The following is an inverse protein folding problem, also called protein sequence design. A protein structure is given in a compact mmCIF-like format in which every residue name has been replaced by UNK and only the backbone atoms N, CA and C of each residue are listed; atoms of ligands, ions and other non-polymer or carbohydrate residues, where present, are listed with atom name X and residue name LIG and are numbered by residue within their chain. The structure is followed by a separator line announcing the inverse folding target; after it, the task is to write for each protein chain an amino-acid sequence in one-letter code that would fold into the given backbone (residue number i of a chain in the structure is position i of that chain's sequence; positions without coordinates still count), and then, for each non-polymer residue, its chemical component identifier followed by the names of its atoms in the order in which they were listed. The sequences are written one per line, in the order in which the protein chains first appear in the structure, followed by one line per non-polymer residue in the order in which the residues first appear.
data_IF_846469839868
#
_entry.id   IF_846469839868
#
_cell.length_a   1.000
_cell.length_b   1.000
_cell.length_c   1.000
_cell.angle_alpha   90.00
_cell.angle_beta   90.00
_cell.angle_gamma   90.00
#
_symmetry.space_group_name_H-M   'P 1'
#
loop_
_entity.id
_entity.type
_entity.pdbx_description
1 polymer ?
#
# COMPACT_ATOMS: atom_id res chain seq x y z
N UNK A 1 13.70 -17.96 33.34
CA UNK A 1 12.25 -18.09 32.82
C UNK A 1 12.12 -16.76 31.73
N UNK A 2 12.86 -16.46 30.22
CA UNK A 2 12.20 -15.89 29.77
C UNK A 2 11.28 -15.81 28.64
N UNK A 3 10.46 -14.47 28.64
CA UNK A 3 9.20 -14.38 27.56
C UNK A 3 9.41 -14.92 26.38
N UNK A 4 8.48 -15.95 25.84
CA UNK A 4 8.31 -16.27 24.94
C UNK A 4 6.75 -15.47 24.28
N UNK A 5 6.90 -14.29 23.50
CA UNK A 5 6.14 -14.10 22.70
C UNK A 5 6.16 -12.99 21.98
N UNK A 6 7.22 -12.69 21.05
CA UNK A 6 7.80 -12.41 19.86
C UNK A 6 8.47 -12.84 18.48
N UNK A 7 8.71 -14.36 18.31
CA UNK A 7 9.15 -14.81 17.37
C UNK A 7 8.30 -15.17 16.11
N UNK A 8 6.83 -14.71 16.18
CA UNK A 8 6.55 -15.15 14.71
C UNK A 8 6.46 -13.85 13.76
N UNK A 9 7.24 -12.58 13.92
CA UNK A 9 6.76 -11.97 13.33
C UNK A 9 8.22 -11.43 12.62
N UNK A 10 9.12 -12.14 13.04
CA UNK A 10 10.50 -11.99 12.56
C UNK A 10 10.91 -12.70 11.22
N UNK A 11 10.27 -13.97 10.94
CA UNK A 11 10.38 -14.92 9.83
C UNK A 11 10.44 -14.12 8.77
N UNK A 12 8.89 -13.69 8.55
CA UNK A 12 8.49 -13.24 7.43
C UNK A 12 9.35 -12.22 6.93
N UNK A 13 10.03 -11.50 7.78
CA UNK A 13 10.88 -10.22 7.19
C UNK A 13 11.97 -10.86 6.75
N UNK A 14 12.97 -12.51 6.95
CA UNK A 14 13.99 -12.64 6.42
C UNK A 14 14.27 -13.21 5.21
N UNK A 15 13.06 -14.19 4.92
CA UNK A 15 12.72 -14.26 3.32
C UNK A 15 12.64 -13.06 2.53
N UNK A 16 11.69 -12.30 3.16
CA UNK A 16 11.78 -11.32 1.82
C UNK A 16 13.13 -10.59 1.73
N UNK A 17 13.90 -10.10 2.66
CA UNK A 17 14.92 -9.52 2.72
C UNK A 17 16.03 -10.48 1.28
N UNK A 18 15.63 -12.10 2.00
CA UNK A 18 17.08 -13.19 1.00
C UNK A 18 16.39 -12.45 -0.39
N UNK A 19 15.16 -12.68 -0.83
CA UNK A 19 14.53 -12.70 -1.91
C UNK A 19 14.58 -11.26 -2.82
N UNK A 20 14.97 -10.17 -2.25
CA UNK A 20 15.04 -9.36 -2.76
C UNK A 20 16.55 -9.06 -3.15
N UNK A 21 17.79 -10.00 -1.89
CA UNK A 21 19.63 -9.64 -2.43
C UNK A 21 19.20 -10.74 -3.74
N UNK A 22 18.12 -11.61 -4.20
CA UNK A 22 18.33 -12.20 -5.30
C UNK A 22 18.03 -11.55 -6.82
N UNK A 23 17.04 -10.79 -6.52
CA UNK A 23 16.37 -9.45 -7.59
C UNK A 23 17.47 -8.33 -7.79
N UNK A 24 18.01 -7.75 -6.71
CA UNK A 24 19.23 -6.89 -6.94
C UNK A 24 20.36 -7.09 -7.06
N UNK A 25 20.82 -8.48 -7.88
CA UNK A 25 22.47 -8.63 -8.20
C UNK A 25 23.13 -7.76 -8.65
N UNK A 26 24.50 -7.23 -7.67
CA UNK A 26 25.15 -6.76 -7.21
C UNK A 26 25.36 -5.35 -6.24
N UNK A 27 24.08 -5.50 -5.31
CA UNK A 27 24.56 -4.61 -4.23
C UNK A 27 24.73 -5.33 -2.59
N UNK A 28 25.72 -4.93 -2.20
CA UNK A 28 25.90 -5.61 -0.72
C UNK A 28 24.88 -4.80 0.04
N UNK A 29 23.54 -5.96 -0.05
CA UNK A 29 22.85 -5.50 1.66
C UNK A 29 23.44 -5.97 2.49
N UNK A 30 23.96 -5.16 3.53
CA UNK A 30 24.63 -5.85 4.49
C UNK A 30 23.34 -6.25 5.74
N UNK A 31 23.14 -7.79 5.92
CA UNK A 31 22.20 -8.19 7.08
C UNK A 31 23.16 -8.43 7.84
N UNK A 32 22.12 -8.12 9.11
CA UNK A 32 23.15 -8.05 10.69
C UNK A 32 23.48 -9.77 10.44
N UNK A 33 24.72 -9.86 10.86
CA UNK A 33 24.86 -11.48 11.57
C UNK A 33 24.12 -12.04 12.63
N UNK A 34 23.26 -12.13 12.98
CA UNK A 34 22.67 -12.41 14.51
C UNK A 34 21.46 -13.32 13.89
N UNK A 35 21.54 -13.67 12.62
CA UNK A 35 19.90 -14.52 12.53
C UNK A 35 20.32 -16.10 12.40
N UNK A 36 20.08 -17.06 13.34
CA UNK A 36 20.11 -18.05 13.32
C UNK A 36 18.42 -18.61 12.74
N UNK A 37 18.31 -19.50 11.85
CA UNK A 37 16.85 -20.24 11.10
C UNK A 37 17.02 -21.36 12.01
N UNK A 38 15.35 -20.99 13.18
CA UNK A 38 14.78 -22.38 13.56
C UNK A 38 13.71 -22.93 13.52
N UNK A 39 13.69 -24.29 12.71
CA UNK A 39 12.36 -25.18 11.98
C UNK A 39 12.31 -25.75 13.27
N UNK A 40 10.91 -25.11 13.77
CA UNK A 40 10.02 -26.58 14.00
C UNK A 40 8.93 -25.91 14.62
N UNK A 41 7.51 -26.55 14.12
CA UNK A 41 6.64 -27.20 14.47
C UNK A 41 5.32 -26.07 15.42
N UNK A 42 4.17 -26.32 14.14
CA UNK A 42 3.13 -26.50 15.06
C UNK A 42 2.46 -26.17 16.17
N UNK A 43 1.67 -24.60 16.33
CA UNK A 43 0.54 -24.35 17.22
C UNK A 43 -0.47 -23.33 16.95
N UNK A 44 -1.68 -23.81 16.60
CA UNK A 44 -2.45 -22.78 16.10
C UNK A 44 -2.82 -22.65 17.80
N UNK A 45 -3.38 -21.74 17.90
CA UNK A 45 -3.80 -21.43 19.66
C UNK A 45 -5.39 -20.55 19.14
N UNK A 46 -6.42 -21.58 19.11
CA UNK A 46 -8.16 -21.29 19.40
C UNK A 46 -8.30 -20.84 20.54
N UNK A 47 -8.28 -19.64 20.21
CA UNK A 47 -9.28 -18.46 21.26
C UNK A 47 -10.34 -18.59 21.12
N UNK A 48 -11.10 -18.88 22.40
CA UNK A 48 -12.79 -18.97 22.26
C UNK A 48 -13.28 -17.93 23.13
N UNK A 49 -13.83 -16.87 22.27
CA UNK A 49 -14.44 -15.69 22.94
C UNK A 49 -15.93 -15.56 23.34
N UNK A 50 -16.29 -15.55 24.30
CA UNK A 50 -17.56 -15.53 25.22
C UNK A 50 -17.82 -13.91 25.36
N UNK A 51 -18.59 -12.84 25.12
CA UNK A 51 -19.21 -11.97 25.70
C UNK A 51 -18.49 -11.23 26.45
N UNK A 52 -18.70 -9.63 25.82
CA UNK A 52 -19.00 -8.61 26.24
C UNK A 52 -18.79 -7.30 25.23
N UNK A 53 -19.86 -6.48 25.15
CA UNK A 53 -20.18 -5.24 24.57
C UNK A 53 -21.94 -5.42 23.70
N UNK A 54 -22.77 -4.69 23.99
CA UNK A 54 -24.12 -4.37 23.43
C UNK A 54 -24.14 -3.98 21.96
N UNK A 55 -25.04 -4.59 21.42
CA UNK A 55 -25.49 -4.58 19.68
C UNK A 55 -25.91 -3.16 19.58
N UNK A 56 -26.03 -2.12 20.48
CA UNK A 56 -26.71 -0.96 20.11
C UNK A 56 -25.19 0.47 19.92
N UNK A 57 -24.06 -0.29 20.62
CA UNK A 57 -22.98 0.63 20.28
C UNK A 57 -22.26 0.56 18.97
N UNK A 58 -22.83 -0.86 18.17
CA UNK A 58 -22.54 -1.16 16.85
C UNK A 58 -22.58 -0.37 15.32
N UNK A 59 -24.28 -0.12 15.75
CA UNK A 59 -24.73 0.35 14.63
C UNK A 59 -24.26 1.78 14.76
N UNK A 60 -23.59 2.77 15.91
CA UNK A 60 -23.48 3.66 15.67
C UNK A 60 -22.03 4.15 15.33
N UNK A 61 -20.91 3.21 15.86
CA UNK A 61 -19.97 3.03 14.95
C UNK A 61 -19.81 2.47 13.46
N UNK A 62 -20.49 1.77 13.21
CA UNK A 62 -20.69 1.41 11.66
C UNK A 62 -21.34 2.36 10.86
N UNK A 63 -22.38 3.73 11.14
CA UNK A 63 -22.93 3.95 10.60
C UNK A 63 -21.48 5.80 10.74
N UNK A 64 -20.52 5.60 11.35
CA UNK A 64 -19.28 6.67 11.78
C UNK A 64 -17.96 6.59 11.30
N UNK A 65 -17.38 5.40 10.77
CA UNK A 65 -16.45 5.29 9.75
C UNK A 65 -16.26 5.73 8.42
N UNK A 66 -16.01 7.80 8.32
CA UNK A 66 -16.22 7.56 6.54
C UNK A 66 -14.74 6.71 6.45
N UNK A 67 -15.26 5.69 5.64
CA UNK A 67 -14.43 4.15 4.72
C UNK A 67 -14.09 4.97 3.56
N UNK A 68 -12.31 5.09 3.20
CA UNK A 68 -12.11 6.18 1.80
C UNK A 68 -11.23 4.18 1.74
N UNK A 69 -11.34 4.62 -0.18
CA UNK A 69 -10.43 3.48 -0.70
C UNK A 69 -9.85 4.48 -1.69
N UNK A 70 -9.09 4.47 -1.99
CA UNK A 70 -7.91 5.09 -3.32
C UNK A 70 -7.25 4.18 -4.06
N UNK A 71 -7.58 4.65 -5.50
CA UNK A 71 -7.16 3.91 -6.66
C UNK A 71 -6.31 5.08 -7.65
N UNK A 72 -4.79 4.19 -7.68
CA UNK A 72 -4.36 5.48 -8.26
C UNK A 72 -3.14 4.43 -9.55
N UNK A 73 -3.90 4.94 -11.18
CA UNK A 73 -3.33 4.06 -11.84
C UNK A 73 -4.57 3.29 -12.24
N UNK A 74 -5.40 3.45 -12.51
CA UNK A 74 -7.11 2.65 -12.36
C UNK A 74 -6.42 1.67 -13.51
N UNK A 75 -6.16 2.20 -14.93
CA UNK A 75 -6.21 1.16 -16.33
C UNK A 75 -7.63 0.65 -15.95
N UNK A 76 -7.35 -0.45 -17.37
CA UNK A 76 -8.56 -0.96 -17.94
C UNK A 76 -9.35 -2.20 -17.21
N UNK A 77 -8.81 -2.55 -15.33
CA UNK A 77 -9.07 -3.83 -15.33
C UNK A 77 -9.36 -3.14 -13.60
N UNK A 78 -10.96 -2.78 -13.41
CA UNK A 78 -11.12 -2.19 -11.83
C UNK A 78 -12.03 -3.49 -11.49
N UNK A 79 -11.53 -4.89 -11.62
CA UNK A 79 -12.35 -5.85 -11.31
C UNK A 79 -12.13 -5.85 -9.46
N UNK A 80 -10.86 -5.35 -8.94
CA UNK A 80 -10.89 -5.32 -7.35
C UNK A 80 -11.45 -4.16 -7.15
N UNK A 81 -11.81 -2.97 -8.00
CA UNK A 81 -12.60 -2.27 -7.43
C UNK A 81 -13.82 -2.36 -7.07
N UNK A 82 -14.59 -3.24 -8.04
CA UNK A 82 -15.76 -3.22 -8.18
C UNK A 82 -16.02 -4.31 -7.39
N UNK A 83 -15.22 -5.82 -6.90
CA UNK A 83 -15.62 -6.36 -5.47
C UNK A 83 -15.46 -5.69 -4.55
N UNK A 84 -14.68 -4.90 -4.05
CA UNK A 84 -14.36 -4.29 -3.17
C UNK A 84 -15.78 -3.33 -2.91
N UNK A 85 -16.17 -2.46 -4.05
CA UNK A 85 -18.12 -1.61 -3.62
C UNK A 85 -18.54 -2.45 -3.49
N UNK A 86 -18.74 -3.68 -4.11
CA UNK A 86 -19.76 -4.66 -3.68
C UNK A 86 -19.73 -5.03 -2.24
N UNK A 87 -18.66 -5.23 -2.01
CA UNK A 87 -18.28 -6.01 -0.17
C UNK A 87 -18.34 -4.87 0.79
N UNK A 88 -18.07 -3.80 0.76
CA UNK A 88 -18.25 -2.45 1.20
C UNK A 88 -18.61 -1.39 0.37
N UNK A 89 -19.78 -1.31 0.46
CA UNK A 89 -21.23 -0.37 -0.25
C UNK A 89 -20.83 1.31 0.30
N UNK A 90 -20.63 1.02 1.66
CA UNK A 90 -20.15 2.13 2.44
C UNK A 90 -19.22 3.11 2.22
N UNK A 91 -18.20 2.34 1.70
CA UNK A 91 -17.33 3.53 1.47
C UNK A 91 -16.89 4.03 0.22
N UNK A 92 -16.17 5.20 0.63
CA UNK A 92 -15.71 6.24 -0.89
C UNK A 92 -15.06 6.29 -1.56
N UNK A 93 -14.97 6.04 -2.95
CA UNK A 93 -14.01 5.69 -3.85
C UNK A 93 -13.54 6.58 -4.58
N UNK A 94 -11.99 6.70 -4.53
CA UNK A 94 -11.50 7.91 -5.40
C UNK A 94 -10.35 6.77 -6.27
N UNK A 95 -10.59 7.53 -7.45
CA UNK A 95 -9.67 7.25 -8.70
C UNK A 95 -9.12 7.93 -9.27
N UNK A 96 -7.49 7.64 -9.67
CA UNK A 96 -7.14 9.02 -10.04
C UNK A 96 -6.07 8.16 -12.05
N UNK A 97 -6.24 8.36 -12.66
CA UNK A 97 -5.40 7.79 -13.90
C UNK A 97 -5.48 9.22 -15.11
N UNK A 98 -4.48 9.07 -15.84
CA UNK A 98 -4.45 10.56 -16.80
C UNK A 98 -4.97 9.97 -18.27
N UNK A 99 -5.39 8.78 -18.42
CA UNK A 99 -6.22 8.33 -19.23
C UNK A 99 -7.79 8.43 -18.95
N UNK A 100 -8.58 9.13 -19.74
CA UNK A 100 -9.83 9.46 -19.51
C UNK A 100 -10.51 8.56 -19.80
N UNK A 101 -10.45 8.54 -21.30
CA UNK A 101 -11.45 7.49 -22.21
C UNK A 101 -12.23 6.35 -21.66
N UNK A 102 -11.47 5.19 -21.83
CA UNK A 102 -12.14 4.08 -20.64
C UNK A 102 -12.33 3.60 -19.75
N UNK A 103 -10.98 4.40 -19.09
CA UNK A 103 -11.36 4.55 -16.97
C UNK A 103 -12.28 4.85 -16.84
N UNK A 104 -12.47 6.22 -17.11
CA UNK A 104 -13.56 6.59 -16.62
C UNK A 104 -15.04 6.20 -16.23
N UNK A 105 -15.32 6.01 -17.34
CA UNK A 105 -16.93 4.92 -17.64
C UNK A 105 -16.34 4.06 -16.77
N UNK A 106 -15.41 2.86 -16.69
CA UNK A 106 -15.17 1.69 -15.86
C UNK A 106 -15.15 2.32 -14.06
N UNK A 107 -14.56 3.63 -13.92
CA UNK A 107 -14.84 3.30 -12.23
C UNK A 107 -15.89 4.49 -12.18
N UNK A 108 -16.14 5.71 -13.17
CA UNK A 108 -17.23 5.93 -12.30
C UNK A 108 -18.67 5.70 -11.87
N UNK A 109 -18.96 4.37 -11.97
CA UNK A 109 -19.76 3.79 -11.11
C UNK A 109 -19.56 3.16 -9.75
N UNK A 110 -18.17 3.37 -9.42
CA UNK A 110 -17.81 3.09 -8.46
C UNK A 110 -17.32 3.89 -7.47
N UNK A 111 -16.91 5.16 -8.23
CA UNK A 111 -16.86 6.26 -7.27
C UNK A 111 -16.58 7.75 -8.24
N UNK A 112 -15.68 8.23 -7.31
CA UNK A 112 -15.48 9.73 -8.45
C UNK A 112 -13.75 9.20 -8.82
N UNK A 113 -13.93 9.79 -10.24
CA UNK A 113 -12.80 9.60 -11.20
C UNK A 113 -11.90 11.12 -11.65
N UNK A 114 -10.83 10.92 -11.22
CA UNK A 114 -10.21 12.07 -11.31
C UNK A 114 -9.16 12.08 -12.53
N UNK A 115 -9.19 12.77 -13.79
CA UNK A 115 -8.41 12.60 -15.08
C UNK A 115 -6.97 13.43 -14.57
N UNK A 116 -6.15 12.55 -13.75
CA UNK A 116 -4.71 12.93 -13.66
C UNK A 116 -4.10 11.92 -13.18
N UNK A 117 -2.51 12.08 -13.76
CA UNK A 117 -1.47 11.58 -12.48
C UNK A 117 -1.08 11.18 -11.43
N UNK A 118 -0.76 10.71 -10.67
CA UNK A 118 -0.80 11.16 -9.22
C UNK A 118 1.06 10.32 -9.00
N UNK A 119 1.59 11.47 -8.51
CA UNK A 119 3.09 10.92 -8.48
C UNK A 119 3.73 11.96 -7.55
N UNK A 120 5.00 12.24 -7.48
CA UNK A 120 5.87 12.72 -6.28
C UNK A 120 5.72 14.42 -6.55
N UNK A 121 4.94 14.82 -7.41
CA UNK A 121 5.73 16.43 -7.73
C UNK A 121 4.59 16.75 -8.88
N UNK A 122 4.13 18.25 -8.10
CA UNK A 122 3.16 18.88 -9.07
C UNK A 122 3.63 19.19 -10.14
N UNK A 123 3.00 19.14 -11.40
CA UNK A 123 3.73 19.57 -12.87
C UNK A 123 3.04 18.89 -14.30
N UNK A 124 3.87 18.89 -14.94
CA UNK A 124 3.28 18.31 -16.47
C UNK A 124 4.41 17.14 -16.70
N UNK A 125 4.23 16.37 -17.19
CA UNK A 125 5.33 15.30 -17.05
C UNK A 125 4.92 14.33 -17.87
N UNK A 126 6.43 13.78 -19.03
CA UNK A 126 6.28 12.61 -19.23
C UNK A 126 5.78 11.95 -19.11
N UNK A 127 4.85 10.43 -18.69
CA UNK A 127 4.35 9.00 -18.46
C UNK A 127 4.24 8.15 -19.02
N UNK A 128 4.59 7.33 -18.95
CA UNK A 128 4.10 6.20 -19.63
C UNK A 128 2.84 5.52 -19.22
N UNK A 129 1.86 5.81 -20.24
CA UNK A 129 0.38 5.57 -19.85
C UNK A 129 -0.25 4.34 -20.92
N UNK A 130 -0.81 3.76 -21.24
CA UNK A 130 -1.91 2.54 -21.36
C UNK A 130 -3.17 3.19 -22.16
N UNK A 131 -3.40 3.63 -23.25
CA UNK A 131 -4.68 3.45 -23.63
C UNK A 131 -4.75 2.38 -24.60
N UNK A 132 -5.01 2.52 -26.63
CA UNK A 132 -4.86 1.20 -27.33
C UNK A 132 -3.28 0.41 -27.08
N UNK A 133 -2.46 1.38 -26.98
CA UNK A 133 -0.83 0.48 -26.56
C UNK A 133 -0.10 1.14 -25.82
N UNK A 134 0.59 1.59 -25.44
CA UNK A 134 1.81 1.73 -24.20
C UNK A 134 2.43 2.74 -24.83
N UNK A 135 2.27 4.24 -24.66
CA UNK A 135 2.74 5.32 -25.33
C UNK A 135 3.52 6.30 -24.18
N UNK A 136 4.19 7.08 -24.61
CA UNK A 136 4.68 8.15 -23.35
C UNK A 136 3.76 9.52 -23.57
N UNK A 137 3.05 10.14 -23.39
CA UNK A 137 2.26 11.20 -23.20
C UNK A 137 2.67 12.27 -22.41
N UNK A 138 2.45 13.70 -22.78
CA UNK A 138 2.67 14.80 -21.08
C UNK A 138 1.78 14.59 -20.44
N UNK A 139 1.05 14.17 -18.97
CA UNK A 139 0.36 14.53 -18.68
C UNK A 139 0.10 15.45 -16.95
N UNK A 140 -0.90 15.63 -16.67
CA UNK A 140 -0.63 16.74 -15.23
C UNK A 140 -0.54 15.46 -14.46
N UNK A 141 0.36 16.21 -13.43
CA UNK A 141 1.04 15.39 -12.61
C UNK A 141 0.44 16.17 -11.05
N UNK A 142 -0.58 15.63 -10.18
CA UNK A 142 -0.17 15.88 -8.85
C UNK A 142 0.35 15.28 -7.63
N UNK A 143 1.03 15.87 -6.90
CA UNK A 143 1.97 14.96 -5.44
C UNK A 143 0.65 14.19 -4.99
N UNK A 144 0.87 12.79 -3.96
CA UNK A 144 -0.04 12.33 -3.81
C UNK A 144 -1.03 13.53 -2.02
N UNK A 145 0.15 13.78 -1.90
CA UNK A 145 -0.37 14.99 -0.78
C UNK A 145 -1.79 16.06 -1.00
N UNK A 146 -1.11 16.03 -2.23
CA UNK A 146 -1.73 17.56 -2.82
C UNK A 146 -3.38 16.57 -4.05
N UNK A 147 -2.79 15.38 -3.93
CA UNK A 147 -4.39 14.81 -4.49
C UNK A 147 -5.39 14.50 -2.90
N UNK A 148 -4.85 14.31 -2.10
CA UNK A 148 -5.24 13.60 -1.23
C UNK A 148 -6.27 14.85 -0.46
N UNK A 149 -5.21 16.01 -0.48
CA UNK A 149 -6.02 17.07 0.25
C UNK A 149 -7.16 18.23 -0.61
N UNK A 150 -6.95 18.12 -1.65
CA UNK A 150 -7.72 18.82 -2.92
C UNK A 150 -9.10 17.75 -3.45
N UNK A 151 -8.76 16.93 -2.87
CA UNK A 151 -9.85 15.55 -4.17
C UNK A 151 -10.17 14.39 -3.33
N UNK A 152 -9.49 14.05 -2.23
CA UNK A 152 -9.75 13.04 -1.55
C UNK A 152 -10.63 13.51 -0.16
N UNK A 153 -10.13 14.44 0.35
CA UNK A 153 -10.38 15.03 1.76
C UNK A 153 -11.03 14.12 2.65
N UNK A 154 -10.26 13.26 2.68
CA UNK A 154 -10.03 12.20 3.74
C UNK A 154 -8.47 11.74 4.26
N UNK A 155 -8.82 12.02 5.51
CA UNK A 155 -7.39 12.20 7.02
C UNK A 155 -6.50 10.55 6.89
N UNK A 156 -7.78 10.06 6.73
CA UNK A 156 -7.90 8.13 6.98
C UNK A 156 -8.28 7.47 6.22
N UNK A 157 -7.35 6.80 5.62
CA UNK A 157 -7.14 6.00 4.18
C UNK A 157 -7.76 4.66 4.30
N UNK A 158 -8.58 3.96 4.28
CA UNK A 158 -8.20 2.87 4.83
C UNK A 158 -7.67 1.37 3.77
N UNK A 159 -7.78 2.15 2.13
CA UNK A 159 -6.85 1.01 1.41
C UNK A 159 -6.75 2.28 0.61
N UNK A 160 -5.46 2.17 -0.06
CA UNK A 160 -4.84 2.54 -0.97
C UNK A 160 -4.31 1.52 -2.19
N UNK A 161 -4.74 1.42 -3.58
CA UNK A 161 -4.40 0.65 -4.91
C UNK A 161 -3.32 1.65 -5.57
N UNK A 162 -2.05 0.85 -6.00
CA UNK A 162 -1.38 2.03 -6.91
C UNK A 162 -0.59 0.70 -7.51
N UNK A 163 -0.85 1.29 -9.16
CA UNK A 163 -0.23 1.54 -10.31
C UNK A 163 0.22 1.80 -11.44
N UNK A 164 1.40 3.27 -10.82
CA UNK A 164 1.39 4.02 -11.41
C UNK A 164 2.42 4.29 -12.62
N UNK A 165 2.53 2.85 -13.09
CA UNK A 165 3.32 2.54 -14.30
C UNK A 165 5.03 3.27 -14.37
N UNK A 166 5.80 2.86 -13.87
CA UNK A 166 7.40 3.54 -13.05
C UNK A 166 7.08 4.66 -12.07
N UNK A 167 5.91 5.23 -11.88
CA UNK A 167 6.19 6.06 -10.72
C UNK A 167 6.18 5.84 -9.45
N UNK A 168 6.51 4.50 -9.02
CA UNK A 168 6.29 4.04 -7.92
C UNK A 168 7.33 4.22 -7.06
N UNK A 169 8.36 3.87 -7.46
CA UNK A 169 9.21 4.01 -6.64
C UNK A 169 9.71 5.61 -5.96
N UNK A 170 9.17 6.66 -6.72
CA UNK A 170 9.56 8.12 -5.98
C UNK A 170 8.31 8.24 -4.92
N UNK A 171 6.95 7.45 -4.96
CA UNK A 171 5.76 7.79 -4.07
C UNK A 171 5.93 6.81 -2.80
N UNK A 172 7.05 5.86 -2.48
CA UNK A 172 7.58 5.36 -1.24
C UNK A 172 8.05 6.50 -0.30
N UNK A 173 8.73 7.58 -0.87
CA UNK A 173 9.07 9.12 0.10
C UNK A 173 7.79 8.99 0.74
N UNK A 174 6.99 9.08 0.53
CA UNK A 174 5.36 9.24 1.10
C UNK A 174 5.27 8.78 2.09
N UNK A 175 5.50 7.43 2.10
CA UNK A 175 5.32 6.57 3.13
C UNK A 175 6.51 6.29 4.21
N UNK A 176 6.32 6.29 5.37
CA UNK A 176 6.73 6.09 6.65
C UNK A 176 6.84 7.10 7.57
N UNK A 177 7.49 7.33 8.30
CA UNK A 177 8.18 7.99 9.54
C UNK A 177 8.33 8.72 9.88
N UNK A 178 7.49 10.22 10.08
CA UNK A 178 7.80 11.68 9.28
C UNK A 178 8.08 11.96 8.25
N UNK A 179 7.51 11.25 7.38
CA UNK A 179 7.61 11.64 5.81
C UNK A 179 6.18 12.05 5.22
N UNK A 180 5.97 12.32 3.92
CA UNK A 180 5.71 13.78 3.29
C UNK A 180 3.52 13.16 4.04
N UNK A 181 3.06 11.65 3.99
CA UNK A 181 1.96 12.12 4.34
C UNK A 181 1.90 12.10 6.13
N UNK A 182 2.59 11.51 6.57
CA UNK A 182 2.67 11.57 8.22
C UNK A 182 2.59 13.20 8.90
N UNK A 183 3.61 13.84 7.83
CA UNK A 183 3.71 15.50 8.35
C UNK A 183 2.63 16.36 8.02
N UNK A 184 1.75 15.39 7.15
CA UNK A 184 0.51 16.20 6.72
C UNK A 184 -1.31 15.72 7.38
N UNK A 185 -0.98 15.12 8.42
CA UNK A 185 -1.73 14.43 9.27
C UNK A 185 -2.45 13.20 8.34
N UNK A 186 -1.93 12.49 7.25
CA UNK A 186 -2.49 11.77 6.17
C UNK A 186 -1.99 10.45 7.07
N UNK A 187 -2.78 9.35 7.03
CA UNK A 187 -2.69 8.18 7.30
C UNK A 187 -3.52 7.27 5.96
N UNK A 188 -2.50 6.26 5.42
CA UNK A 188 -3.15 5.06 4.83
C UNK A 188 -3.18 3.57 5.37
N UNK A 189 -4.37 2.76 6.12
CA UNK A 189 -4.37 2.08 6.27
C UNK A 189 -3.61 0.46 5.95
N UNK A 190 -4.13 0.51 4.61
CA UNK A 190 -4.03 -0.67 3.96
C UNK A 190 -2.86 -0.11 2.50
N UNK A 191 -1.81 -0.19 1.96
CA UNK A 191 -1.23 -0.26 0.80
C UNK A 191 -1.21 -1.48 -0.26
N UNK A 192 -1.75 -1.48 -1.16
CA UNK A 192 -1.68 -2.74 -2.59
C UNK A 192 -0.81 -2.00 -3.32
N UNK A 193 0.47 -2.33 -3.59
CA UNK A 193 1.22 -1.59 -4.81
C UNK A 193 2.19 -2.61 -5.50
N UNK A 194 1.71 -2.50 -6.97
CA UNK A 194 2.31 -3.21 -7.96
C UNK A 194 3.65 -2.19 -8.65
N UNK A 195 4.78 -2.46 -7.82
CA UNK A 195 6.04 -1.88 -8.51
C UNK A 195 7.13 -2.59 -9.20
N UNK A 196 7.06 -1.85 -10.40
CA UNK A 196 7.56 -2.41 -11.95
C UNK A 196 9.29 -2.52 -11.33
N UNK A 197 9.97 -2.75 -12.25
CA UNK A 197 11.11 -2.78 -12.35
C UNK A 197 12.23 -1.85 -11.93
N UNK A 198 13.14 -1.55 -11.54
CA UNK A 198 13.81 -0.08 -11.48
C UNK A 198 14.22 -0.20 -12.46
N UNK A 199 14.36 1.18 -12.91
CA UNK A 199 14.88 1.47 -14.41
C UNK A 199 16.07 2.36 -13.79
N UNK A 200 16.43 2.71 -12.74
CA UNK A 200 17.96 3.10 -12.53
C UNK A 200 18.59 2.87 -11.40
N UNK A 201 19.48 3.20 -10.83
CA UNK A 201 20.47 2.67 -9.43
C UNK A 201 19.70 3.44 -8.40
N UNK A 202 18.96 4.44 -8.34
CA UNK A 202 18.55 5.53 -7.68
C UNK A 202 17.25 4.90 -7.29
N UNK A 203 16.68 3.97 -7.95
CA UNK A 203 15.01 3.39 -8.03
C UNK A 203 15.63 2.59 -6.60
N UNK A 204 16.52 1.81 -6.80
CA UNK A 204 17.38 0.40 -6.07
C UNK A 204 17.29 1.02 -4.63
N UNK A 205 18.12 2.57 -4.78
CA UNK A 205 18.42 3.05 -3.52
C UNK A 205 17.09 3.85 -2.82
N UNK A 206 16.37 3.94 -3.63
CA UNK A 206 14.85 4.65 -2.95
C UNK A 206 14.31 3.35 -2.42
N UNK A 207 14.37 2.10 -2.91
CA UNK A 207 13.64 1.16 -2.64
C UNK A 207 14.23 0.33 -1.27
N UNK A 208 15.79 0.52 -1.08
CA UNK A 208 16.28 0.17 -0.25
C UNK A 208 16.13 0.95 1.09
N UNK A 209 16.14 2.08 0.80
CA UNK A 209 15.72 3.35 2.16
C UNK A 209 14.28 2.96 2.58
N UNK A 210 13.71 2.60 1.29
CA UNK A 210 11.97 2.80 2.22
C UNK A 210 12.01 1.51 3.65
N UNK A 211 12.74 -0.12 2.83
CA UNK A 211 12.03 -1.11 3.44
C UNK A 211 13.59 -0.78 4.69
N UNK A 212 14.38 -0.49 5.13
CA UNK A 212 15.54 0.22 5.86
C UNK A 212 14.42 1.02 6.96
N UNK A 213 13.98 1.93 6.27
CA UNK A 213 13.50 3.13 7.37
C UNK A 213 11.73 1.77 7.81
N UNK A 214 11.37 1.51 7.25
CA UNK A 214 10.45 0.46 7.56
C UNK A 214 11.24 -0.56 8.58
N UNK A 215 11.78 -0.96 8.74
CA UNK A 215 12.19 -1.95 9.45
C UNK A 215 12.68 -1.56 10.90
N UNK A 216 13.30 -0.12 11.10
CA UNK A 216 13.61 0.56 12.08
C UNK A 216 12.14 1.17 12.53
N UNK A 217 11.15 1.40 11.68
CA UNK A 217 10.07 2.65 12.52
C UNK A 217 9.12 1.38 12.53
N UNK A 218 9.41 0.31 12.47
CA UNK A 218 7.92 -0.87 12.29
C UNK A 218 6.40 -0.80 11.78
N UNK A 219 6.59 0.88 10.77
CA UNK A 219 5.11 1.52 10.54
C UNK A 219 4.76 0.24 9.50
N UNK A 220 5.06 -0.50 8.70
CA UNK A 220 4.24 -1.33 7.82
C UNK A 220 5.03 -2.85 7.92
N UNK A 221 3.52 -3.70 8.22
CA UNK A 221 3.34 -4.99 8.06
C UNK A 221 3.21 -5.55 6.85
N UNK A 222 4.25 -6.02 6.33
CA UNK A 222 3.62 -6.80 4.92
C UNK A 222 3.79 -7.83 5.24
N UNK A 223 2.77 -8.41 4.04
CA UNK A 223 1.79 -9.53 4.14
C UNK A 223 1.51 -10.06 2.81
N UNK A 224 1.68 -11.04 2.39
CA UNK A 224 1.51 -12.06 1.41
C UNK A 224 2.43 -11.09 0.09
N UNK A 225 3.57 -10.79 -0.15
CA UNK A 225 4.34 -9.77 -0.74
C UNK A 225 4.80 -10.72 -1.86
N UNK A 226 4.85 -10.53 -2.61
CA UNK A 226 4.82 -11.40 -3.93
C UNK A 226 6.20 -10.64 -5.07
N UNK A 227 6.68 -11.42 -5.63
CA UNK A 227 7.99 -11.11 -6.63
C UNK A 227 7.99 -11.94 -8.08
N UNK A 228 7.57 -11.08 -9.11
CA UNK A 228 7.44 -11.65 -9.86
C UNK A 228 8.36 -11.91 -11.24
N UNK A 229 9.67 -12.83 -10.64
CA UNK A 229 10.72 -12.38 -11.65
C UNK A 229 10.82 -12.63 -13.32
N UNK A 230 9.55 -12.81 -13.73
CA UNK A 230 9.63 -13.33 -15.23
C UNK A 230 8.63 -11.93 -15.75
N UNK A 231 7.91 -11.43 -15.44
CA UNK A 231 6.91 -10.19 -15.68
C UNK A 231 7.67 -9.15 -14.49
N UNK A 232 8.64 -9.24 -13.83
CA UNK A 232 9.62 -8.15 -13.41
C UNK A 232 9.17 -7.08 -12.87
N UNK A 233 8.11 -7.28 -11.93
CA UNK A 233 7.39 -6.43 -10.62
C UNK A 233 7.25 -7.73 -9.20
N UNK A 234 6.73 -6.16 -8.69
CA UNK A 234 6.70 -6.72 -7.11
C UNK A 234 5.21 -6.73 -6.66
N UNK A 235 4.72 -7.13 -6.07
CA UNK A 235 3.72 -7.15 -5.66
C UNK A 235 3.86 -6.71 -3.55
N UNK A 236 3.51 -5.91 -3.12
CA UNK A 236 3.63 -5.14 -2.09
C UNK A 236 2.17 -4.97 -1.22
N UNK A 237 1.58 -6.03 -0.33
CA UNK A 237 0.63 -5.32 0.60
C UNK A 237 1.21 -5.26 2.02
N UNK A 238 0.51 -4.39 2.23
CA UNK A 238 1.36 -3.13 3.51
C UNK A 238 0.05 -2.84 4.45
N UNK A 239 0.14 -3.54 6.13
CA UNK A 239 -0.62 -3.00 6.70
C UNK A 239 0.17 -1.62 7.89
N UNK A 240 -0.39 -0.53 8.23
CA UNK A 240 -0.32 0.38 8.97
C UNK A 240 -0.46 -0.35 10.51
N UNK A 241 0.89 -0.69 11.05
CA UNK A 241 1.02 -1.12 12.00
C UNK A 241 1.83 -0.77 13.10
N UNK A 242 1.86 1.32 13.18
CA UNK A 242 2.03 2.13 13.89
C UNK A 242 1.06 3.08 13.91
N UNK A 243 -0.17 3.38 13.45
CA UNK A 243 -1.22 4.34 13.49
C UNK A 243 -2.63 3.63 14.17
N UNK A 244 -2.66 4.40 15.60
CA UNK A 244 -3.39 3.59 16.46
C UNK A 244 -5.11 3.39 15.73
N UNK A 245 -5.17 4.25 14.83
CA UNK A 245 -6.43 4.26 14.29
C UNK A 245 -6.25 2.92 13.38
N UNK A 246 -5.74 2.55 12.58
CA UNK A 246 -5.24 1.76 11.82
C UNK A 246 -5.12 0.28 12.08
N UNK A 247 -4.46 0.30 13.63
CA UNK A 247 -4.75 -0.97 14.21
C UNK A 247 -5.94 -0.95 14.92
N UNK A 248 -6.21 -0.52 15.41
CA UNK A 248 -8.19 -0.10 15.84
C UNK A 248 -9.19 -1.22 15.00
N UNK A 249 -8.50 -0.46 13.74
CA UNK A 249 -10.06 -0.93 12.72
C UNK A 249 -9.49 -2.50 11.74
N UNK A 250 -7.78 -2.75 11.83
CA UNK A 250 -7.62 -3.98 11.36
C UNK A 250 -7.09 -4.81 12.04
N UNK A 251 -6.17 -5.07 13.02
CA UNK A 251 -5.79 -5.46 13.80
C UNK A 251 -5.88 -5.94 15.44
N UNK A 252 -6.98 -5.74 15.45
CA UNK A 252 -7.59 -5.63 17.00
C UNK A 252 -8.53 -6.37 17.44
N UNK A 253 -9.20 -6.28 15.89
CA UNK A 253 -10.27 -6.68 15.75
C UNK A 253 -10.06 -8.58 15.38
N UNK A 254 -9.74 -8.90 16.79
CA UNK A 254 -9.38 -10.75 16.28
C UNK A 254 -10.29 -11.33 17.94
#
# INVERSE_FOLDING_TARGET
MLNRRNSSKLVVYTIFFLLIKLLFKGSIVKIPNNIQILENSADCVQIKLERLFDDDYWELIYQQLNCSIISLGIGKDVKAEKKMKYNMPECLFYGADPIEEDNKELFEPIGDFYNMAVGDKNGSFRSYVLEDIYRYQEVTTVDLVTFINQKVQQKIIDQMMIDIEHAEYKILNFFGKNEELERNDIYVCQINIEIHKPESFEDRIIFSRFLEKNFKSKQWIFINSEIHPILKHIRLFMINGRNPECIRRYLLKS
#
